data_IF_484431710101
#
_entry.id   IF_484431710101
#
_cell.length_a   1.000
_cell.length_b   1.000
_cell.length_c   1.000
_cell.angle_alpha   90.00
_cell.angle_beta   90.00
_cell.angle_gamma   90.00
#
_symmetry.space_group_name_H-M   'P 1'
#
loop_
_entity.id
_entity.type
_entity.pdbx_description
1 polymer ?
#
# COMPACT_ATOMS: atom_id res chain seq x y z
N UNK A 1 -32.77 -7.44 -3.27
CA UNK A 1 -31.31 -7.92 -4.06
C UNK A 1 -30.86 -7.99 -2.54
N UNK A 2 -30.49 -9.55 -2.48
CA UNK A 2 -29.74 -10.05 -1.12
C UNK A 2 -28.50 -9.64 -0.75
N UNK A 3 -28.21 -9.03 0.35
CA UNK A 3 -27.19 -8.86 1.17
C UNK A 3 -25.68 -9.71 0.47
N UNK A 4 -26.04 -10.93 0.32
CA UNK A 4 -24.96 -11.68 -0.22
C UNK A 4 -24.69 -11.48 -1.90
N UNK A 5 -25.67 -11.25 -2.16
CA UNK A 5 -25.67 -11.10 -4.18
C UNK A 5 -24.58 -9.65 -4.02
N UNK A 6 -25.15 -9.02 -3.13
CA UNK A 6 -24.25 -7.94 -3.14
C UNK A 6 -22.67 -7.83 -2.68
N UNK A 7 -22.35 -8.69 -1.59
CA UNK A 7 -21.16 -8.91 -1.25
C UNK A 7 -20.46 -9.31 -2.87
N UNK A 8 -20.86 -10.58 -3.35
CA UNK A 8 -20.32 -10.80 -4.50
C UNK A 8 -19.98 -10.09 -5.68
N UNK A 9 -20.87 -9.39 -5.58
CA UNK A 9 -20.87 -8.17 -6.96
C UNK A 9 -20.00 -7.26 -6.77
N UNK A 10 -19.52 -6.81 -5.93
CA UNK A 10 -18.81 -6.27 -4.87
C UNK A 10 -16.94 -6.44 -5.44
N UNK A 11 -17.33 -7.71 -4.54
CA UNK A 11 -15.75 -8.64 -4.82
C UNK A 11 -15.57 -8.70 -6.70
N UNK A 12 -16.35 -9.07 -7.15
CA UNK A 12 -16.09 -9.04 -8.44
C UNK A 12 -15.46 -7.55 -9.28
N UNK A 13 -16.19 -6.65 -9.13
CA UNK A 13 -15.76 -5.81 -9.14
C UNK A 13 -14.40 -5.03 -8.82
N UNK A 14 -14.12 -5.70 -7.68
CA UNK A 14 -12.93 -5.22 -7.02
C UNK A 14 -11.71 -5.83 -8.13
N UNK A 15 -11.83 -7.20 -8.18
CA UNK A 15 -11.10 -8.49 -8.64
C UNK A 15 -11.11 -7.26 -9.78
N UNK A 16 -11.73 -6.67 -11.01
CA UNK A 16 -11.44 -6.31 -12.03
C UNK A 16 -11.00 -5.45 -11.74
N UNK A 17 -11.02 -4.28 -10.90
CA UNK A 17 -10.17 -2.92 -10.94
C UNK A 17 -8.68 -3.04 -11.01
N UNK A 18 -8.65 -4.14 -9.56
CA UNK A 18 -7.21 -4.78 -9.51
C UNK A 18 -6.43 -5.41 -10.45
N UNK A 19 -7.12 -5.81 -11.41
CA UNK A 19 -6.54 -6.45 -12.64
C UNK A 19 -5.96 -5.54 -12.97
N UNK A 20 -6.99 -4.95 -14.12
CA UNK A 20 -6.91 -3.03 -14.67
C UNK A 20 -5.48 -2.89 -14.29
N UNK A 21 -5.91 -2.35 -12.78
CA UNK A 21 -4.52 -1.83 -12.57
C UNK A 21 -3.40 -2.46 -12.73
N UNK A 22 -3.15 -3.78 -12.60
CA UNK A 22 -2.05 -4.33 -12.35
C UNK A 22 -1.49 -3.88 -14.01
N UNK A 23 -2.28 -4.71 -15.26
CA UNK A 23 -2.27 -3.94 -16.34
C UNK A 23 -1.81 -2.89 -16.97
N UNK A 24 -2.15 -2.29 -16.58
CA UNK A 24 -2.35 -0.38 -16.70
C UNK A 24 -0.26 0.25 -16.05
N UNK A 25 -0.28 -0.75 -15.08
CA UNK A 25 1.10 -0.63 -14.25
C UNK A 25 2.13 -1.12 -15.18
N UNK A 26 1.76 -2.18 -15.78
CA UNK A 26 2.72 -3.38 -16.25
C UNK A 26 3.10 -2.60 -17.97
N UNK A 27 1.84 -2.28 -18.27
CA UNK A 27 2.05 -1.60 -19.71
C UNK A 27 3.07 -0.07 -19.83
N UNK A 28 2.83 0.90 -18.60
CA UNK A 28 3.46 1.67 -18.41
C UNK A 28 4.88 1.33 -18.14
N UNK A 29 5.39 0.50 -16.94
CA UNK A 29 6.96 0.10 -17.47
C UNK A 29 7.46 -0.65 -18.54
N UNK A 30 6.63 -1.08 -19.29
CA UNK A 30 6.82 -1.56 -20.84
C UNK A 30 7.47 0.08 -21.80
N UNK A 31 6.47 0.93 -21.57
CA UNK A 31 6.63 2.28 -21.87
C UNK A 31 7.39 3.04 -21.48
N UNK A 32 8.02 2.75 -20.53
CA UNK A 32 9.17 3.68 -20.11
C UNK A 32 10.51 3.00 -19.95
N UNK A 33 10.48 1.29 -20.39
CA UNK A 33 11.62 0.74 -21.03
C UNK A 33 11.77 1.45 -22.61
N UNK A 34 10.95 1.12 -23.16
CA UNK A 34 11.05 1.46 -24.94
C UNK A 34 11.42 3.03 -24.49
N UNK A 35 11.25 3.94 -24.27
CA UNK A 35 11.87 5.77 -23.93
C UNK A 35 13.39 5.57 -23.47
N UNK A 36 13.52 5.10 -22.65
CA UNK A 36 14.83 4.62 -22.02
C UNK A 36 15.55 3.82 -22.53
N UNK A 37 15.82 2.58 -23.32
CA UNK A 37 16.35 1.51 -24.17
C UNK A 37 17.46 2.25 -24.79
N UNK A 38 17.92 3.52 -25.06
CA UNK A 38 19.10 4.18 -26.21
C UNK A 38 19.67 4.96 -24.99
N UNK A 39 18.99 5.61 -24.06
CA UNK A 39 19.60 6.54 -22.82
C UNK A 39 19.19 5.96 -21.50
N UNK A 40 19.93 5.31 -21.23
CA UNK A 40 19.71 4.58 -19.55
C UNK A 40 19.73 6.07 -18.29
N UNK A 41 18.55 6.46 -17.92
CA UNK A 41 19.51 7.38 -16.81
C UNK A 41 19.90 6.78 -15.30
N UNK A 42 19.71 5.61 -15.67
CA UNK A 42 20.77 5.21 -14.13
C UNK A 42 22.29 4.78 -14.60
N UNK A 43 22.58 4.46 -15.95
CA UNK A 43 23.59 4.15 -16.02
C UNK A 43 24.47 5.31 -16.24
N UNK A 44 23.85 6.47 -16.50
CA UNK A 44 24.55 8.19 -16.89
C UNK A 44 24.14 8.90 -15.56
N UNK A 45 24.52 8.43 -14.30
CA UNK A 45 24.15 8.87 -12.90
C UNK A 45 24.32 10.41 -12.36
N UNK A 46 26.20 11.03 -13.48
CA UNK A 46 26.85 11.90 -13.62
C UNK A 46 25.71 13.03 -13.66
N UNK A 47 24.93 12.57 -14.43
CA UNK A 47 23.88 13.74 -15.05
C UNK A 47 22.83 13.85 -14.91
N UNK A 48 22.41 12.49 -14.33
CA UNK A 48 20.40 12.67 -13.71
C UNK A 48 20.68 13.05 -12.37
N UNK A 49 21.60 12.48 -11.76
CA UNK A 49 21.72 12.24 -10.29
C UNK A 49 20.68 10.72 -10.00
N UNK A 50 19.95 10.37 -10.80
CA UNK A 50 19.27 9.06 -10.57
C UNK A 50 20.33 7.93 -9.95
N UNK A 51 20.42 7.60 -8.52
CA UNK A 51 20.51 6.21 -8.41
C UNK A 51 20.00 4.71 -8.33
N UNK A 52 18.69 5.23 -8.65
CA UNK A 52 17.75 3.46 -7.95
C UNK A 52 16.77 4.38 -9.27
N UNK A 53 16.16 2.62 -9.06
CA UNK A 53 15.18 2.35 -10.19
C UNK A 53 13.59 2.91 -9.87
N UNK A 54 13.23 3.14 -8.62
CA UNK A 54 12.37 3.34 -7.88
C UNK A 54 11.87 5.22 -8.26
N UNK A 55 12.89 5.75 -8.96
CA UNK A 55 13.37 7.02 -8.91
C UNK A 55 13.14 7.40 -10.74
N UNK A 56 12.84 6.52 -11.85
CA UNK A 56 12.63 6.35 -12.68
C UNK A 56 10.89 7.15 -13.17
N UNK A 57 10.06 6.57 -12.71
CA UNK A 57 8.66 7.10 -12.78
C UNK A 57 8.04 8.94 -12.58
N UNK A 58 9.10 9.23 -11.15
CA UNK A 58 9.44 10.61 -10.86
C UNK A 58 9.82 11.71 -12.39
N UNK A 59 10.91 10.88 -12.44
CA UNK A 59 12.15 11.02 -13.87
C UNK A 59 11.39 11.66 -14.66
N UNK A 60 10.71 10.70 -15.36
CA UNK A 60 9.52 10.43 -16.58
C UNK A 60 8.79 11.87 -16.08
N UNK A 61 7.82 11.95 -15.91
CA UNK A 61 6.89 12.92 -15.04
C UNK A 61 7.89 14.44 -15.74
N UNK A 62 8.69 14.27 -14.61
CA UNK A 62 9.18 16.00 -14.89
C UNK A 62 10.10 16.21 -16.15
N UNK A 63 10.92 15.40 -16.90
CA UNK A 63 11.30 15.21 -18.06
C UNK A 63 10.46 15.40 -19.50
N UNK A 64 9.24 14.29 -18.94
CA UNK A 64 8.59 14.38 -20.59
C UNK A 64 6.90 14.90 -20.76
N UNK A 65 7.11 14.82 -19.55
CA UNK A 65 5.79 15.73 -19.28
C UNK A 65 5.54 17.65 -18.96
N UNK A 66 6.52 18.49 -18.68
CA UNK A 66 6.69 19.25 -18.44
C UNK A 66 6.51 20.09 -19.72
N UNK A 67 6.51 19.34 -20.90
CA UNK A 67 6.04 20.63 -21.96
C UNK A 67 4.65 20.58 -22.10
N UNK A 68 3.62 20.21 -21.34
CA UNK A 68 2.25 20.57 -21.09
C UNK A 68 2.07 21.27 -19.76
N UNK A 69 1.56 22.47 -19.45
CA UNK A 69 1.45 23.17 -18.72
C UNK A 69 0.83 22.80 -17.45
N UNK A 70 1.10 22.45 -16.29
CA UNK A 70 0.17 22.27 -15.12
C UNK A 70 0.11 20.54 -15.06
N UNK A 71 0.04 19.52 -16.28
CA UNK A 71 0.42 17.94 -16.26
C UNK A 71 0.81 17.55 -14.97
N UNK A 72 2.70 18.18 -14.99
CA UNK A 72 3.40 17.52 -14.09
C UNK A 72 2.50 17.60 -12.68
N UNK A 73 2.24 18.59 -12.54
CA UNK A 73 1.61 18.82 -11.70
C UNK A 73 0.40 18.11 -10.80
N UNK A 74 -0.89 17.71 -11.82
CA UNK A 74 -1.77 16.87 -11.89
C UNK A 74 -1.14 15.67 -10.95
N UNK A 75 0.07 15.06 -12.36
CA UNK A 75 0.33 13.42 -12.07
C UNK A 75 1.14 13.35 -10.80
N UNK A 76 1.79 14.57 -10.26
CA UNK A 76 1.98 14.44 -8.70
C UNK A 76 0.73 14.34 -7.76
N UNK A 77 0.12 15.54 -7.58
CA UNK A 77 -1.42 15.30 -7.06
C UNK A 77 -2.34 14.11 -7.13
N UNK A 78 -2.14 13.61 -8.13
CA UNK A 78 -2.78 11.90 -8.27
C UNK A 78 -1.96 10.59 -7.31
N UNK A 79 -0.67 11.13 -7.37
CA UNK A 79 0.27 10.16 -6.58
C UNK A 79 0.10 10.22 -4.95
N UNK A 80 0.30 11.72 -4.90
CA UNK A 80 -0.13 12.07 -3.22
C UNK A 80 -1.37 11.69 -3.03
N UNK A 81 -2.56 11.99 -3.68
CA UNK A 81 -3.78 11.45 -3.55
C UNK A 81 -3.75 10.03 -3.06
N UNK A 82 -3.58 9.02 -4.46
CA UNK A 82 -3.42 7.75 -4.21
C UNK A 82 -2.86 6.92 -2.91
N UNK A 83 -1.88 7.33 -2.57
CA UNK A 83 -0.50 6.99 -2.12
C UNK A 83 -1.31 7.42 -0.29
N UNK A 84 -1.83 8.44 0.15
CA UNK A 84 -2.43 8.90 1.01
C UNK A 84 -4.02 8.21 1.55
N UNK A 85 -4.85 8.13 0.46
CA UNK A 85 -5.98 6.92 0.79
C UNK A 85 -5.79 6.00 1.26
N UNK A 86 -4.24 5.12 0.83
CA UNK A 86 -3.94 3.70 0.85
C UNK A 86 -3.50 3.87 2.44
N UNK A 87 -2.52 4.72 2.88
CA UNK A 87 -2.18 5.32 3.89
C UNK A 87 -3.45 5.29 5.29
N UNK A 88 -4.24 6.11 4.59
CA UNK A 88 -5.40 6.55 5.72
C UNK A 88 -6.26 5.20 6.19
N UNK A 89 -6.13 4.19 5.05
CA UNK A 89 -7.45 3.31 4.73
C UNK A 89 -6.39 2.22 6.20
N UNK A 90 -5.04 2.05 6.26
CA UNK A 90 -4.07 1.59 6.86
C UNK A 90 -4.01 1.69 7.96
N UNK A 91 -4.03 3.28 8.79
CA UNK A 91 -3.41 3.41 10.00
C UNK A 91 -5.03 3.64 10.48
N UNK A 92 -5.86 3.67 9.82
CA UNK A 92 -7.62 3.38 10.30
C UNK A 92 -7.67 1.63 10.47
N UNK A 93 -7.22 0.99 10.32
CA UNK A 93 -7.81 -0.57 10.14
C UNK A 93 -6.83 -0.38 11.33
N UNK A 94 -5.40 -0.42 11.24
CA UNK A 94 -4.30 -0.46 12.51
C UNK A 94 -4.97 -0.42 13.90
N UNK A 95 -5.41 1.28 13.55
CA UNK A 95 -5.84 1.79 14.79
C UNK A 95 -7.06 0.93 15.43
N UNK A 96 -8.03 0.35 14.31
CA UNK A 96 -9.47 -0.35 15.18
C UNK A 96 -8.93 -1.81 15.81
N UNK A 97 -8.08 -2.57 14.82
CA UNK A 97 -7.40 -3.53 15.37
C UNK A 97 -7.01 -3.61 16.40
N UNK A 98 -5.95 -2.64 17.01
CA UNK A 98 -5.39 -2.53 18.03
C UNK A 98 -6.54 -2.34 19.49
N UNK A 99 -7.77 -1.27 19.04
CA UNK A 99 -8.51 -1.34 20.13
C UNK A 99 -9.66 -2.57 20.31
N UNK A 100 -10.22 -3.54 19.15
CA UNK A 100 -10.73 -4.45 19.46
C UNK A 100 -10.18 -5.41 19.77
N UNK A 101 -8.77 -5.87 19.43
CA UNK A 101 -8.31 -7.06 19.75
C UNK A 101 -7.33 -7.06 21.25
N UNK A 102 -6.51 -5.86 21.36
CA UNK A 102 -6.12 -5.37 22.74
C UNK A 102 -6.54 -4.91 23.35
N UNK A 103 -7.55 -3.82 23.15
CA UNK A 103 -7.71 -2.02 24.50
C UNK A 103 -9.02 -3.10 24.89
N UNK A 104 -10.34 -3.48 23.46
CA UNK A 104 -11.35 -3.93 24.18
C UNK A 104 -11.31 -4.84 25.33
N UNK A 105 -10.30 -6.27 24.91
CA UNK A 105 -10.60 -7.42 25.57
C UNK A 105 -10.00 -7.40 26.98
N UNK A 106 -8.93 -6.34 27.36
CA UNK A 106 -8.11 -6.20 28.33
C UNK A 106 -8.95 -4.98 29.16
N UNK A 107 -10.32 -4.42 28.69
CA UNK A 107 -11.33 -3.30 29.36
C UNK A 107 -12.76 -4.20 29.88
N UNK A 108 -12.67 -4.34 31.13
CA UNK A 108 -14.08 -5.12 32.00
C UNK A 108 -15.06 -4.70 31.67
N UNK A 109 -15.14 -3.79 30.96
CA UNK A 109 -16.81 -2.29 30.55
C UNK A 109 -16.23 -2.03 29.24
N UNK A 110 -18.15 -1.91 28.49
CA UNK A 110 -18.04 -1.52 27.43
C UNK A 110 -17.53 -0.15 27.12
N UNK A 111 -16.71 0.28 26.35
CA UNK A 111 -15.67 1.53 25.85
C UNK A 111 -16.81 2.32 26.06
N UNK A 112 -17.37 3.76 26.25
CA UNK A 112 -17.66 4.67 25.35
C UNK A 112 -17.05 5.38 24.02
N UNK A 113 -18.11 5.25 23.31
CA UNK A 113 -17.69 5.75 21.86
C UNK A 113 -17.38 6.81 21.20
N UNK A 114 -17.33 8.06 22.83
CA UNK A 114 -16.49 9.16 22.67
C UNK A 114 -15.22 8.85 23.00
N UNK A 115 -15.10 7.70 23.96
CA UNK A 115 -13.32 7.83 24.27
C UNK A 115 -12.69 6.28 23.25
N UNK A 116 -13.37 5.83 22.74
CA UNK A 116 -13.25 4.94 21.92
C UNK A 116 -12.61 5.62 20.43
N UNK A 117 -13.17 6.34 20.10
CA UNK A 117 -13.10 7.40 18.86
C UNK A 117 -11.65 8.29 19.09
N UNK A 118 -11.34 9.08 20.42
CA UNK A 118 -10.10 9.59 20.78
C UNK A 118 -9.18 9.23 21.19
N UNK A 119 -9.10 7.65 21.34
CA UNK A 119 -7.98 6.45 21.18
C UNK A 119 -7.63 6.33 20.09
N UNK A 120 -8.81 5.70 19.21
CA UNK A 120 -8.65 5.82 18.04
C UNK A 120 -7.38 7.05 16.98
N UNK A 121 -7.92 8.28 17.47
CA UNK A 121 -6.84 9.37 16.61
C UNK A 121 -6.27 9.01 17.05
N UNK A 122 -5.91 9.08 18.74
CA UNK A 122 -4.41 8.79 19.12
C UNK A 122 -3.50 7.27 18.46
N UNK A 123 -3.83 6.38 18.34
CA UNK A 123 -3.57 5.32 17.72
C UNK A 123 -3.13 5.92 16.50
N UNK A 124 -3.95 6.41 15.50
CA UNK A 124 -3.65 6.99 14.50
C UNK A 124 -2.47 7.52 13.74
N UNK A 125 -2.62 8.60 14.62
CA UNK A 125 -1.11 9.81 14.89
C UNK A 125 0.04 9.14 15.52
N UNK A 126 -0.13 8.33 16.31
CA UNK A 126 1.21 7.25 16.87
C UNK A 126 1.73 6.30 16.08
N UNK A 127 0.98 5.81 15.07
CA UNK A 127 1.28 5.23 13.91
C UNK A 127 1.69 5.82 12.60
N UNK A 128 1.00 6.84 12.45
CA UNK A 128 1.52 7.58 11.74
C UNK A 128 2.92 8.00 11.81
N UNK A 129 3.41 8.93 12.74
CA UNK A 129 4.51 8.94 13.37
C UNK A 129 5.97 7.86 13.68
N UNK A 130 5.19 6.85 13.45
CA UNK A 130 6.20 6.01 13.48
C UNK A 130 6.65 5.46 11.89
N UNK A 131 5.81 5.18 11.36
CA UNK A 131 5.76 5.32 9.74
C UNK A 131 6.96 6.32 9.33
N UNK A 132 6.88 7.60 9.80
CA UNK A 132 7.70 8.69 9.38
C UNK A 132 8.79 8.22 9.77
N UNK A 133 9.35 8.30 11.32
CA UNK A 133 10.32 7.19 11.88
C UNK A 133 11.07 6.44 10.74
N UNK A 134 9.93 5.39 10.65
CA UNK A 134 10.75 3.92 9.83
C UNK A 134 11.18 4.38 8.14
N UNK A 135 10.79 5.45 7.66
CA UNK A 135 11.01 5.90 6.97
C UNK A 135 12.63 6.47 6.41
N UNK A 136 13.08 6.57 7.85
CA UNK A 136 14.63 6.87 7.45
C UNK A 136 15.43 5.57 6.76
N UNK A 137 14.77 4.71 7.69
CA UNK A 137 15.70 3.45 7.70
C UNK A 137 15.75 2.71 6.48
N UNK A 138 14.46 2.62 5.58
CA UNK A 138 14.17 2.59 4.27
C UNK A 138 14.87 3.13 3.26
N UNK A 139 15.24 4.59 3.53
CA UNK A 139 16.03 5.56 2.43
C UNK A 139 17.38 4.42 2.06
N UNK A 140 18.09 3.80 2.92
CA UNK A 140 19.03 2.59 2.73
C UNK A 140 19.07 1.66 1.92
N UNK A 141 17.45 1.22 1.88
CA UNK A 141 17.76 0.09 0.94
C UNK A 141 17.52 -0.03 -0.70
N UNK A 142 18.02 -0.68 -1.12
CA UNK A 142 18.34 -0.72 -2.79
C UNK A 142 17.32 -0.97 -3.94
N UNK A 143 16.11 -1.77 -3.20
CA UNK A 143 14.86 -1.33 -3.75
C UNK A 143 13.85 -1.79 -3.06
N UNK A 144 13.03 -0.89 -3.07
CA UNK A 144 11.82 -0.67 -2.39
C UNK A 144 10.56 -1.58 -2.67
N UNK A 145 10.50 -1.93 -3.66
CA UNK A 145 9.65 -3.04 -4.70
C UNK A 145 9.98 -4.30 -4.21
N UNK A 146 11.10 -5.25 -4.13
CA UNK A 146 11.76 -5.90 -3.43
C UNK A 146 11.81 -5.96 -2.14
N UNK A 147 12.40 -5.57 -1.55
CA UNK A 147 11.67 -5.63 0.34
C UNK A 147 10.20 -5.06 0.78
N UNK A 148 9.39 -4.89 0.04
CA UNK A 148 7.88 -5.00 0.02
C UNK A 148 7.21 -6.28 -0.12
N UNK A 149 7.72 -6.70 -1.11
CA UNK A 149 7.31 -7.93 -1.37
C UNK A 149 7.61 -9.51 -0.67
N UNK A 150 9.07 -9.23 0.21
CA UNK A 150 9.54 -10.07 1.14
C UNK A 150 8.24 -9.52 2.61
N UNK A 151 8.08 -8.86 2.79
CA UNK A 151 7.38 -8.31 3.41
C UNK A 151 5.74 -8.65 3.63
N UNK A 152 5.69 -8.74 2.71
CA UNK A 152 4.18 -9.34 2.27
C UNK A 152 4.10 -10.91 2.43
N UNK A 153 5.37 -11.14 1.66
CA UNK A 153 5.30 -12.98 1.30
C UNK A 153 5.68 -13.47 3.23
N UNK A 154 6.29 -13.09 3.86
CA UNK A 154 6.42 -13.68 5.43
C UNK A 154 5.22 -13.58 6.07
N UNK A 155 4.66 -12.16 5.80
CA UNK A 155 3.29 -11.94 6.79
C UNK A 155 1.89 -12.59 6.49
N UNK A 156 1.67 -12.39 4.94
CA UNK A 156 0.30 -12.95 3.77
C UNK A 156 0.64 -14.49 4.05
N UNK A 157 1.72 -15.38 3.67
CA UNK A 157 1.77 -16.63 3.45
C UNK A 157 1.27 -17.25 4.88
N UNK A 158 1.89 -17.09 5.87
CA UNK A 158 1.41 -17.95 7.59
C UNK A 158 -0.36 -17.54 7.21
N UNK A 159 -0.77 -16.44 7.41
CA UNK A 159 -1.90 -15.95 7.48
C UNK A 159 -2.94 -16.76 6.36
N UNK A 160 -2.40 -16.84 5.16
CA UNK A 160 -3.56 -17.60 3.83
C UNK A 160 -3.23 -19.18 4.70
N UNK A 161 -2.14 -19.68 4.96
CA UNK A 161 -2.11 -21.26 5.68
C UNK A 161 -3.19 -21.44 6.73
N UNK A 162 -3.38 -20.69 7.40
CA UNK A 162 -3.87 -20.95 8.70
C UNK A 162 -5.78 -20.87 8.33
N UNK A 163 -5.97 -19.47 7.47
CA UNK A 163 -7.16 -19.98 7.06
C UNK A 163 -7.17 -21.09 5.89
N UNK A 164 -6.65 -21.23 5.24
CA UNK A 164 -6.69 -22.86 4.61
C UNK A 164 -7.36 -24.02 4.89
N UNK A 165 -6.43 -24.27 6.32
CA UNK A 165 -6.31 -25.32 6.94
C UNK A 165 -8.10 -24.95 7.30
N UNK A 166 -8.20 -24.19 8.12
CA UNK A 166 -9.36 -23.93 8.75
C UNK A 166 -10.50 -24.07 7.70
N UNK A 167 -10.52 -23.85 6.73
CA UNK A 167 -11.60 -24.24 5.67
C UNK A 167 -11.37 -25.49 5.10
N UNK A 168 -10.33 -26.37 4.94
CA UNK A 168 -10.44 -27.38 4.04
C UNK A 168 -10.09 -28.40 4.90
N UNK A 169 -9.59 -28.00 6.19
CA UNK A 169 -9.71 -29.32 7.32
C UNK A 169 -10.62 -29.15 8.58
N UNK A 170 -11.29 -29.86 8.35
CA UNK A 170 -12.52 -30.51 9.73
C UNK A 170 -11.58 -30.78 11.28
N UNK A 171 -10.74 -30.74 11.45
CA UNK A 171 -9.57 -31.12 12.36
C UNK A 171 -9.03 -30.02 12.75
N UNK A 172 -10.09 -29.06 13.21
CA UNK A 172 -9.39 -27.82 14.24
C UNK A 172 -9.71 -28.55 15.60
N UNK A 173 -8.19 -28.45 16.32
CA UNK A 173 -8.17 -28.67 17.66
C UNK A 173 -7.45 -27.04 18.15
N UNK A 174 -8.41 -26.28 19.11
CA UNK A 174 -8.34 -25.50 19.52
C UNK A 174 -6.94 -25.64 20.72
N UNK A 175 -5.80 -25.71 20.52
CA UNK A 175 -4.54 -25.16 20.72
C UNK A 175 -3.54 -24.57 20.62
#
# INVERSE_FOLDING_TARGET
MSTYKRAQTALQWSILSVASLYFLCTFFGVVLYAVFYQCDPILMKSETGITKYDQLVPYFIITRLQYIPGLTGLCFAGIFSSSLSTVSSALNSLSTVTIVDFIQPLSSNTLNPKLELHIAKGLSLFYGIACILLTFTIANVDSIAQTTNVFIGITEGPVLAVFLIGILTRKSSDK
#
